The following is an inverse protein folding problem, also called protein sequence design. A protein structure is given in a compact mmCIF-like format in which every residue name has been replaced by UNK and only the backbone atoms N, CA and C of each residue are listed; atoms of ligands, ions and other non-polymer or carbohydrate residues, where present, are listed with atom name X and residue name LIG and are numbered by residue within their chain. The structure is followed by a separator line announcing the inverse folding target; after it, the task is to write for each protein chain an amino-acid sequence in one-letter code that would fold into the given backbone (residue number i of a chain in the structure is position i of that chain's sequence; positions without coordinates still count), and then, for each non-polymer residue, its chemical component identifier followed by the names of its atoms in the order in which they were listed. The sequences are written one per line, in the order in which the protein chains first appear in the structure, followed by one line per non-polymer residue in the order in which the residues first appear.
data_IF_330623855382
#
_entry.id   IF_330623855382
#
_cell.length_a   1.000
_cell.length_b   1.000
_cell.length_c   1.000
_cell.angle_alpha   90.00
_cell.angle_beta   90.00
_cell.angle_gamma   90.00
#
_symmetry.space_group_name_H-M   'P 1'
#
loop_
_entity.id
_entity.type
_entity.pdbx_description
1 polymer ?
#
# COMPACT_ATOMS: atom_id res chain seq x y z
N UNK A 1 -14.17 -4.02 6.28
CA UNK A 1 -13.79 -3.02 7.47
C UNK A 1 -12.36 -3.21 6.89
N UNK A 2 -11.36 -3.88 7.29
CA UNK A 2 -9.74 -3.62 6.82
C UNK A 2 -9.56 -3.04 5.69
N UNK A 3 -10.27 -3.11 4.65
CA UNK A 3 -9.94 -2.13 3.39
C UNK A 3 -10.11 -0.68 3.39
N UNK A 4 -11.26 -0.47 3.79
CA UNK A 4 -11.52 0.95 5.01
C UNK A 4 -10.55 1.66 5.61
N UNK A 5 -9.71 0.94 6.55
CA UNK A 5 -9.30 1.30 7.70
C UNK A 5 -7.88 1.45 6.77
N UNK A 6 -7.42 0.64 5.92
CA UNK A 6 -6.02 0.96 5.02
C UNK A 6 -6.31 1.77 4.04
N UNK A 7 -7.12 2.51 3.45
CA UNK A 7 -7.72 3.51 2.86
C UNK A 7 -7.60 4.86 3.68
N UNK A 8 -8.19 4.97 4.62
CA UNK A 8 -7.96 6.39 5.58
C UNK A 8 -6.44 6.27 6.08
N UNK A 9 -5.80 4.79 6.00
CA UNK A 9 -4.25 5.17 6.18
C UNK A 9 -3.28 5.72 5.20
N UNK A 10 -4.15 5.49 4.06
CA UNK A 10 -3.59 6.01 2.82
C UNK A 10 -3.63 7.32 2.10
N UNK A 11 -5.05 7.63 2.24
CA UNK A 11 -5.23 8.84 1.66
C UNK A 11 -5.34 9.88 2.66
N UNK A 12 -5.72 10.15 3.72
CA UNK A 12 -5.69 10.75 5.12
C UNK A 12 -4.87 11.19 5.85
N UNK A 13 -3.85 10.25 5.90
CA UNK A 13 -2.31 10.24 6.60
C UNK A 13 -1.29 10.23 5.64
N UNK A 14 -0.58 9.40 4.83
CA UNK A 14 0.28 9.12 3.98
C UNK A 14 0.54 9.88 2.89
N UNK A 15 -0.93 10.38 2.08
CA UNK A 15 -0.67 11.00 0.79
C UNK A 15 -0.25 12.44 1.37
N UNK A 16 -1.33 13.11 2.33
CA UNK A 16 -1.00 14.64 2.60
C UNK A 16 0.32 14.58 3.17
N UNK A 17 1.16 13.70 3.90
CA UNK A 17 2.40 14.28 4.56
C UNK A 17 3.63 13.42 3.42
N UNK A 18 3.38 13.38 2.47
CA UNK A 18 4.11 13.12 1.58
C UNK A 18 5.09 11.65 1.62
N UNK A 19 4.37 11.05 2.35
CA UNK A 19 5.47 9.77 2.78
C UNK A 19 4.93 8.34 1.71
N UNK A 20 6.26 8.18 1.67
CA UNK A 20 5.80 6.53 -0.03
C UNK A 20 5.97 5.40 1.23
N UNK A 21 4.76 5.39 1.82
CA UNK A 21 4.30 3.62 2.46
C UNK A 21 4.81 2.29 1.33
N UNK A 22 5.22 1.45 1.75
CA UNK A 22 5.04 0.21 1.26
C UNK A 22 3.92 -0.01 0.36
N UNK A 23 3.87 -1.05 -0.48
CA UNK A 23 2.95 -1.81 -0.96
C UNK A 23 2.45 -0.81 -2.42
N UNK A 24 1.39 -1.29 -3.31
CA UNK A 24 1.32 -0.76 -4.22
C UNK A 24 0.51 0.79 -3.88
N UNK A 25 0.22 1.31 -2.75
CA UNK A 25 -0.45 2.42 -2.40
C UNK A 25 0.72 3.49 -2.13
N UNK A 26 2.05 2.77 -1.59
CA UNK A 26 3.32 3.82 -1.73
C UNK A 26 3.73 4.09 -3.55
N UNK A 27 3.59 3.10 -4.14
CA UNK A 27 3.98 3.45 -5.30
C UNK A 27 3.22 4.13 -6.04
N UNK A 28 1.46 4.37 -5.93
CA UNK A 28 0.51 4.99 -5.98
C UNK A 28 0.69 6.47 -5.91
N UNK A 29 1.05 6.43 -4.84
CA UNK A 29 1.99 7.86 -4.11
C UNK A 29 2.83 8.37 -4.89
N UNK A 30 3.81 7.69 -5.16
CA UNK A 30 5.73 8.05 -6.44
C UNK A 30 4.53 8.35 -7.39
N UNK A 31 3.77 7.03 -8.37
CA UNK A 31 3.54 7.58 -9.34
C UNK A 31 2.48 9.39 -9.30
N UNK A 32 1.63 9.35 -8.53
CA UNK A 32 0.75 10.47 -8.46
C UNK A 32 2.18 11.84 -8.52
N UNK A 33 2.28 11.86 -7.50
CA UNK A 33 3.55 12.86 -7.04
C UNK A 33 4.76 13.05 -8.77
N UNK A 34 4.94 12.03 -9.52
CA UNK A 34 5.64 12.08 -10.15
C UNK A 34 4.84 13.06 -11.41
N UNK A 35 3.59 12.25 -11.72
CA UNK A 35 2.89 12.69 -13.49
C UNK A 35 2.27 14.24 -12.79
N UNK A 36 2.54 14.87 -11.74
CA UNK A 36 2.09 16.01 -11.13
C UNK A 36 3.29 17.01 -11.56
N UNK A 37 4.52 16.36 -11.59
CA UNK A 37 5.56 17.39 -11.51
C UNK A 37 6.18 16.82 -13.06
N UNK A 38 5.62 16.24 -14.20
CA UNK A 38 5.99 16.18 -15.35
C UNK A 38 4.87 17.02 -16.10
N UNK A 39 3.57 16.66 -15.65
CA UNK A 39 2.03 16.98 -16.49
C UNK A 39 1.34 17.95 -15.78
N UNK A 40 1.64 18.38 -14.43
CA UNK A 40 0.71 19.20 -13.94
C UNK A 40 -0.55 18.71 -13.33
N UNK A 41 -0.61 17.93 -13.15
CA UNK A 41 -2.19 16.76 -12.97
C UNK A 41 -1.43 15.25 -12.64
N UNK A 42 -1.30 14.95 -10.96
CA UNK A 42 -1.48 14.25 -10.26
C UNK A 42 -2.50 12.91 -10.77
N UNK A 43 -2.29 11.76 -11.21
CA UNK A 43 -2.69 10.90 -11.70
C UNK A 43 -3.81 10.25 -10.06
N UNK A 44 -5.25 10.03 -10.07
CA UNK A 44 -5.69 9.49 -8.80
C UNK A 44 -5.48 8.08 -8.33
N UNK A 45 -5.28 8.15 -7.05
CA UNK A 45 -4.24 7.51 -6.36
C UNK A 45 -4.92 5.60 -6.93
N UNK A 46 -6.50 6.05 -6.68
CA UNK A 46 -7.50 4.60 -7.06
C UNK A 46 -6.63 3.92 -8.30
N UNK A 47 -6.88 4.79 -9.44
CA UNK A 47 -6.85 4.68 -10.66
C UNK A 47 -5.24 3.79 -10.52
N UNK A 48 -4.09 4.19 -10.26
CA UNK A 48 -2.73 3.70 -9.99
C UNK A 48 -2.92 2.16 -9.57
N UNK A 49 -3.41 1.99 -7.93
CA UNK A 49 -3.58 0.99 -7.60
C UNK A 49 -4.58 0.20 -8.51
N UNK A 50 -5.88 0.34 -8.80
CA UNK A 50 -6.55 -0.70 -9.71
C UNK A 50 -5.73 -1.17 -11.15
N UNK A 51 -4.91 -0.11 -11.94
CA UNK A 51 -4.24 -0.47 -12.90
C UNK A 51 -2.85 -1.38 -12.43
N UNK A 52 -1.85 -1.33 -11.48
CA UNK A 52 -1.27 -2.02 -10.85
C UNK A 52 -1.57 -3.15 -10.40
N UNK A 53 -2.35 -3.58 -9.82
CA UNK A 53 -3.37 -4.71 -9.59
C UNK A 53 -3.79 -5.78 -10.88
N UNK A 54 -3.71 -5.48 -11.84
CA UNK A 54 -3.97 -5.98 -13.22
C UNK A 54 -3.22 -7.34 -13.47
N UNK A 55 -1.54 -7.00 -13.70
CA UNK A 55 -1.18 -8.25 -13.95
C UNK A 55 -0.95 -9.25 -12.31
N UNK A 56 -1.30 -8.82 -11.39
CA UNK A 56 -0.37 -9.65 -10.14
C UNK A 56 -1.96 -10.54 -10.11
N UNK A 57 -3.16 -9.84 -10.64
CA UNK A 57 -4.40 -10.62 -10.69
C UNK A 57 -4.24 -12.24 -11.75
N UNK A 58 -3.74 -11.97 -13.14
CA UNK A 58 -2.78 -12.68 -14.02
C UNK A 58 -2.10 -14.07 -13.44
N UNK A 59 -1.12 -13.37 -12.72
CA UNK A 59 -0.46 -14.29 -11.85
C UNK A 59 -1.10 -15.07 -10.64
N UNK A 60 -2.20 -14.41 -10.28
CA UNK A 60 -2.81 -14.79 -8.82
C UNK A 60 -3.84 -16.44 -9.29
N UNK A 61 -4.35 -16.16 -10.72
CA UNK A 61 -5.22 -17.50 -11.06
C UNK A 61 -4.32 -18.40 -11.02
N UNK A 62 -2.92 -18.19 -10.65
CA UNK A 62 -2.55 -19.89 -10.14
C UNK A 62 -2.63 -20.18 -8.47
N UNK A 63 -3.03 -19.32 -7.86
CA UNK A 63 -3.66 -19.71 -6.58
C UNK A 63 -5.26 -20.16 -6.55
N UNK A 64 -5.58 -20.45 -5.17
CA UNK A 64 -6.72 -20.88 -5.08
C UNK A 64 -7.71 -20.41 -5.71
N UNK A 65 -8.82 -20.43 -6.13
CA UNK A 65 -10.18 -19.98 -6.87
C UNK A 65 -10.47 -19.05 -5.67
N UNK A 66 -10.85 -19.39 -4.28
CA UNK A 66 -11.18 -18.58 -3.35
C UNK A 66 -10.48 -17.76 -2.75
N UNK A 67 -9.04 -17.33 -3.06
CA UNK A 67 -8.12 -16.86 -2.21
C UNK A 67 -8.13 -15.49 -3.43
N UNK A 68 -8.28 -15.91 -4.78
CA UNK A 68 -8.36 -14.91 -6.08
C UNK A 68 -9.67 -13.79 -6.07
N UNK A 69 -10.86 -14.83 -5.69
CA UNK A 69 -12.21 -14.45 -5.30
C UNK A 69 -11.88 -13.37 -4.00
N UNK A 70 -11.62 -13.63 -3.14
CA UNK A 70 -11.54 -12.66 -2.04
C UNK A 70 -10.38 -11.87 -2.10
N UNK A 71 -9.19 -11.56 -3.07
CA UNK A 71 -8.38 -10.86 -2.93
C UNK A 71 -8.99 -9.31 -3.96
N UNK A 72 -9.54 -10.15 -5.19
CA UNK A 72 -10.05 -9.47 -6.12
C UNK A 72 -11.57 -8.39 -5.78
N UNK A 73 -11.78 -8.98 -4.80
CA UNK A 73 -13.11 -8.01 -3.73
C UNK A 73 -12.30 -7.21 -2.86
N UNK A 74 -11.31 -7.67 -1.96
CA UNK A 74 -10.24 -7.07 -1.10
C UNK A 74 -9.85 -5.79 -2.50
N UNK A 75 -9.52 -5.60 -3.07
CA UNK A 75 -8.72 -5.00 -3.71
C UNK A 75 -9.89 -3.71 -4.40
N UNK A 76 -10.95 -4.30 -5.22
CA UNK A 76 -12.00 -3.15 -5.08
C UNK A 76 -12.83 -2.49 -4.09
N UNK A 77 -12.64 -3.31 -3.02
CA UNK A 77 -13.06 -2.66 -1.74
C UNK A 77 -12.46 -1.39 -1.36
N UNK A 78 -11.04 -1.72 -1.37
CA UNK A 78 -10.08 -0.99 -0.98
C UNK A 78 -9.89 0.36 -2.32
N UNK A 79 -10.00 -0.08 -3.23
CA UNK A 79 -9.97 1.23 -4.61
C UNK A 79 -11.08 1.82 -4.15
N UNK A 80 -12.12 1.27 -3.95
CA UNK A 80 -13.44 2.03 -3.72
C UNK A 80 -13.33 3.05 -2.77
N UNK A 81 -13.00 2.66 -1.28
CA UNK A 81 -12.71 3.08 -0.54
C UNK A 81 -12.01 4.55 -0.77
N UNK A 82 -10.96 4.46 -1.57
CA UNK A 82 -9.65 5.50 -1.58
C UNK A 82 -10.41 6.34 -2.44
N UNK A 83 -11.65 5.99 -3.37
CA UNK A 83 -12.27 7.07 -3.91
C UNK A 83 -13.10 7.72 -3.55
N UNK A 84 -13.93 7.23 -3.35
CA UNK A 84 -15.38 7.97 -1.87
C UNK A 84 -14.43 8.61 -0.46
N UNK A 85 -13.96 8.01 0.32
CA UNK A 85 -13.44 9.00 1.47
C UNK A 85 -12.90 10.45 0.80
N UNK A 86 -13.62 11.35 1.72
CA UNK A 86 -12.76 12.60 1.76
C UNK A 86 -11.07 12.35 2.22
N UNK A 87 -9.73 13.33 1.58
CA UNK A 87 -8.86 13.45 2.20
C UNK A 87 -9.04 14.26 3.48
N UNK A 88 -8.82 13.81 4.76
CA UNK A 88 -9.05 14.56 5.62
C UNK A 88 -7.34 14.60 5.97
N UNK A 89 -6.72 15.57 6.62
CA UNK A 89 -5.19 15.82 7.07
C UNK A 89 -5.79 15.11 8.76
N UNK A 90 -5.73 14.27 8.60
CA UNK A 90 -6.04 13.54 10.02
C UNK A 90 -4.78 14.29 11.00
N UNK A 91 -3.26 13.84 10.60
CA UNK A 91 -2.00 14.48 11.34
C UNK A 91 -1.11 15.64 10.42
N UNK A 92 -1.85 16.57 10.46
CA UNK A 92 -1.21 18.21 10.16
C UNK A 92 0.31 17.78 10.20
N UNK A 93 1.39 18.33 9.29
CA UNK A 93 2.54 18.46 9.66
C UNK A 93 3.74 17.58 10.72
N UNK A 94 3.03 16.93 10.74
CA UNK A 94 4.27 15.97 11.82
C UNK A 94 4.01 14.57 10.92
N UNK A 95 5.31 14.26 10.23
CA UNK A 95 5.97 13.32 9.44
C UNK A 95 6.81 12.18 10.04
N UNK A 96 6.77 12.14 11.00
CA UNK A 96 6.62 10.62 12.18
C UNK A 96 5.38 10.68 12.96
N UNK A 97 4.27 11.42 13.41
CA UNK A 97 3.40 10.98 13.87
C UNK A 97 2.60 10.37 12.84
N UNK A 98 2.62 10.55 11.60
CA UNK A 98 2.00 10.02 10.33
C UNK A 98 2.33 8.69 9.78
N UNK A 99 3.93 8.53 10.10
CA UNK A 99 4.56 7.25 10.13
C UNK A 99 4.72 6.35 10.86
N UNK A 100 4.07 7.07 12.14
CA UNK A 100 3.74 5.36 13.02
C UNK A 100 2.05 5.35 13.25
N UNK A 101 1.27 6.42 13.39
CA UNK A 101 -0.20 6.37 13.71
C UNK A 101 -0.61 5.53 12.22
N UNK A 102 0.06 5.96 10.81
CA UNK A 102 -0.73 5.53 9.28
C UNK A 102 0.12 3.82 9.57
N UNK A 103 1.32 3.94 9.95
CA UNK A 103 1.63 2.12 10.36
C UNK A 103 0.57 1.33 11.15
N UNK A 104 0.54 1.64 12.08
CA UNK A 104 -0.47 1.12 12.91
C UNK A 104 -2.00 1.14 12.27
N UNK A 105 -2.03 1.87 12.23
CA UNK A 105 -4.16 1.62 11.32
C UNK A 105 -3.76 0.69 10.05
N UNK A 106 -2.52 1.03 8.96
CA UNK A 106 -2.34 0.12 7.58
C UNK A 106 -2.03 -1.89 8.11
N UNK A 107 -1.20 -1.80 9.33
CA UNK A 107 -1.06 -2.93 9.76
C UNK A 107 -2.10 -4.01 10.53
N UNK A 108 -2.96 -2.75 11.42
CA UNK A 108 -4.04 -3.12 11.49
C UNK A 108 -5.22 -3.51 10.20
N UNK A 109 -5.15 -3.13 9.63
CA UNK A 109 -6.05 -3.12 8.31
C UNK A 109 -6.29 -4.17 7.23
N UNK A 110 -4.37 -4.36 7.22
CA UNK A 110 -3.83 -5.64 6.32
C UNK A 110 -4.35 -6.64 7.19
N UNK A 111 -3.51 -6.71 8.36
CA UNK A 111 -4.32 -7.86 9.43
C UNK A 111 -5.70 -8.52 9.24
N UNK A 112 -6.85 -7.44 9.28
CA UNK A 112 -8.05 -8.25 9.48
C UNK A 112 -8.47 -8.21 7.86
N UNK A 113 -7.54 -7.78 7.04
CA UNK A 113 -7.80 -8.32 5.38
C UNK A 113 -7.54 -9.68 5.44
N UNK A 114 -6.09 -10.50 5.80
CA UNK A 114 -5.47 -11.58 6.21
C UNK A 114 -6.14 -12.57 6.91
N UNK A 115 -6.36 -11.95 7.87
CA UNK A 115 -7.86 -13.23 8.95
C UNK A 115 -8.90 -13.39 7.71
N UNK A 116 -9.58 -12.27 7.07
CA UNK A 116 -10.18 -13.00 6.19
C UNK A 116 -10.00 -14.03 4.74
N UNK A 117 -8.42 -14.75 4.66
CA UNK A 117 -8.04 -15.22 3.75
C UNK A 117 -8.01 -14.92 2.64
N UNK A 118 -7.65 -13.47 2.37
CA UNK A 118 -7.63 -12.61 1.31
C UNK A 118 -6.50 -11.70 1.23
N UNK A 119 -6.26 -10.90 -0.01
CA UNK A 119 -5.31 -9.67 0.25
C UNK A 119 -5.95 -8.51 -0.35
N UNK A 120 -5.72 -6.91 -0.54
CA UNK A 120 -5.79 -6.05 -1.29
C UNK A 120 -5.30 -6.38 -2.52
N UNK A 121 -4.41 -7.06 -3.00
CA UNK A 121 -3.59 -6.53 -3.83
C UNK A 121 -2.01 -6.14 -3.67
N UNK A 122 -1.81 -5.82 -4.53
CA UNK A 122 -0.16 -5.23 -4.30
C UNK A 122 0.59 -6.23 -3.57
N UNK A 123 1.70 -5.50 -2.73
CA UNK A 123 2.44 -6.27 -2.22
C UNK A 123 2.66 -7.45 -1.45
N UNK A 124 1.24 -7.05 -0.63
CA UNK A 124 0.44 -8.32 0.14
C UNK A 124 0.45 -9.61 -0.74
N UNK A 125 -0.07 -9.62 -1.84
CA UNK A 125 -0.43 -10.44 -2.83
C UNK A 125 1.37 -11.14 -3.63
N UNK A 126 1.83 -10.35 -3.67
CA UNK A 126 3.28 -10.59 -4.12
C UNK A 126 3.68 -11.37 -2.92
N UNK A 127 3.78 -10.96 -1.82
CA UNK A 127 4.83 -11.70 -0.97
C UNK A 127 4.05 -12.94 -1.13
N UNK A 128 2.59 -12.93 -0.08
CA UNK A 128 1.64 -14.49 -0.63
C UNK A 128 2.23 -15.33 -1.57
N UNK A 129 2.18 -14.77 -2.99
CA UNK A 129 2.87 -15.53 -3.96
C UNK A 129 4.57 -16.02 -3.76
N UNK A 130 5.03 -15.31 -3.38
CA UNK A 130 6.49 -15.35 -3.11
C UNK A 130 6.64 -16.15 -2.04
N UNK A 131 5.97 -15.86 -1.21
CA UNK A 131 6.01 -17.31 0.63
C UNK A 131 5.86 -18.75 -0.20
N UNK A 132 4.84 -18.65 -0.66
CA UNK A 132 4.72 -20.03 -1.26
C UNK A 132 6.00 -20.74 -1.91
N UNK A 133 6.27 -20.19 -2.44
CA UNK A 133 8.36 -20.51 -2.97
C UNK A 133 9.04 -20.66 -1.79
N UNK A 134 9.22 -20.00 -1.31
CA UNK A 134 10.41 -19.09 -0.16
C UNK A 134 9.87 -19.34 1.08
N UNK A 135 9.19 -20.71 1.81
CA UNK A 135 8.31 -21.40 3.01
C UNK A 135 9.13 -21.31 4.36
N UNK A 136 10.49 -20.82 3.94
CA UNK A 136 11.44 -20.42 5.64
C UNK A 136 10.67 -19.16 5.91
N UNK A 137 10.51 -17.88 4.57
CA UNK A 137 10.59 -16.68 5.71
C UNK A 137 8.57 -16.39 5.82
N UNK A 138 8.52 -15.32 6.66
CA UNK A 138 6.96 -14.65 6.46
C UNK A 138 6.61 -14.14 5.34
N UNK A 139 5.22 -14.27 5.38
CA UNK A 139 4.76 -13.13 4.53
C UNK A 139 5.21 -11.83 4.68
N UNK A 140 5.47 -11.30 5.93
CA UNK A 140 5.50 -10.37 6.32
C UNK A 140 6.89 -9.63 6.08
N UNK A 141 7.91 -10.30 6.21
CA UNK A 141 8.94 -10.48 6.14
C UNK A 141 9.49 -10.00 4.24
N UNK A 142 8.49 -10.91 3.67
CA UNK A 142 9.10 -10.70 2.08
C UNK A 142 8.57 -9.02 1.98
N UNK A 143 7.32 -8.99 2.89
CA UNK A 143 6.67 -7.80 1.99
C UNK A 143 7.32 -6.35 2.54
N UNK A 144 7.93 -6.73 3.72
CA UNK A 144 9.33 -5.78 4.24
C UNK A 144 10.31 -5.57 3.08
N UNK A 145 10.94 -6.51 2.62
CA UNK A 145 11.90 -6.67 1.22
C UNK A 145 11.29 -5.72 0.29
N UNK A 146 9.94 -6.29 -0.04
CA UNK A 146 8.87 -5.59 -1.36
C UNK A 146 9.16 -3.75 -1.07
N UNK A 147 8.65 -3.68 0.18
CA UNK A 147 8.50 -2.33 0.28
C UNK A 147 9.55 -1.30 0.16
N UNK A 148 10.61 -2.02 1.10
CA UNK A 148 11.69 -1.56 0.88
C UNK A 148 12.22 -0.62 -0.16
N UNK A 149 12.17 -2.01 -1.40
CA UNK A 149 12.44 -1.80 -2.60
C UNK A 149 11.65 -0.30 -3.40
N UNK A 150 10.23 -0.27 -2.95
CA UNK A 150 9.69 0.58 -3.48
C UNK A 150 9.82 2.08 -2.31
N UNK A 151 10.41 2.15 -1.46
CA UNK A 151 11.21 3.24 -0.20
C UNK A 151 12.47 3.92 -1.45
N UNK A 152 12.77 2.78 -1.69
CA UNK A 152 14.28 3.17 -2.53
C UNK A 152 14.10 3.94 -3.39
N UNK A 153 13.41 3.77 -4.23
CA UNK A 153 12.45 4.10 -5.44
C UNK A 153 12.06 5.55 -4.92
N UNK A 154 10.90 5.52 -4.03
CA UNK A 154 10.80 6.88 -3.74
C UNK A 154 11.88 8.19 -3.09
N UNK A 155 12.98 7.59 -2.70
CA UNK A 155 13.97 8.62 -2.45
C UNK A 155 13.88 9.38 -3.61
N UNK A 156 13.86 9.39 -4.78
CA UNK A 156 14.33 9.93 -5.83
C UNK A 156 13.21 10.82 -6.33
N UNK A 157 12.04 10.76 -5.75
CA UNK A 157 10.87 11.97 -5.53
C UNK A 157 10.68 12.62 -4.47
N UNK A 158 10.53 11.94 -3.39
CA UNK A 158 10.34 12.34 -2.22
C UNK A 158 11.67 12.94 -1.51
N UNK A 159 12.79 12.74 -1.48
CA UNK A 159 14.27 13.15 -0.70
C UNK A 159 14.20 12.49 0.40
N UNK A 160 15.55 12.13 0.53
CA UNK A 160 15.66 11.36 2.27
C UNK A 160 15.16 11.26 2.69
N UNK A 161 15.11 12.71 3.43
CA UNK A 161 14.23 12.76 4.81
C UNK A 161 12.73 11.62 4.80
N UNK A 162 12.11 12.19 3.54
CA UNK A 162 10.35 11.53 3.46
C UNK A 162 10.78 10.28 3.52
N UNK A 163 11.89 9.94 2.91
CA UNK A 163 11.83 8.01 2.49
C UNK A 163 12.43 7.44 3.79
N UNK A 164 13.30 8.03 4.75
CA UNK A 164 13.17 7.62 6.26
C UNK A 164 12.07 7.25 7.17
N UNK A 165 11.04 8.34 6.91
CA UNK A 165 10.02 8.02 7.83
C UNK A 165 8.94 7.34 7.17
N UNK A 166 9.78 6.93 5.86
CA UNK A 166 8.72 5.60 5.16
C UNK A 166 9.02 4.65 5.78
N UNK A 167 10.47 4.47 5.71
CA UNK A 167 11.17 3.10 6.09
C UNK A 167 10.72 2.84 7.62
N UNK A 168 10.13 3.72 8.98
CA UNK A 168 9.49 3.71 10.04
C UNK A 168 7.92 3.13 9.88
N UNK A 169 7.39 3.81 9.22
CA UNK A 169 6.05 3.56 8.64
C UNK A 169 5.90 2.23 8.21
N UNK A 170 6.58 1.62 7.26
CA UNK A 170 6.87 0.33 6.94
C UNK A 170 7.28 -0.97 8.13
N UNK A 171 8.30 -0.40 9.00
CA UNK A 171 8.59 -0.98 10.32
C UNK A 171 7.11 -1.07 10.73
N UNK A 172 6.49 -0.36 11.15
CA UNK A 172 5.28 -0.27 12.55
C UNK A 172 4.24 -0.88 11.63
N UNK A 173 3.84 -0.77 10.30
CA UNK A 173 3.10 -1.55 9.26
C UNK A 173 3.08 -3.67 9.75
N UNK A 174 4.00 -3.72 9.42
CA UNK A 174 4.68 -5.23 9.36
C UNK A 174 4.42 -6.27 10.45
#
# INVERSE_FOLDING_TARGET
LGTAVMAVATSSIYDPAGLVTGGFSGLAIVIKQLSQMLFGKGVPLWVTNLVLNIPLFLFGIRMSRDFLVKTIFGTLMNTFWIAVLPVLQLVPDDRMLSALFGGVLMGAGIGLVFIGNGTTGGTDMMAALIQRKLRHYSVAQVMQVLDGIIVIAGIFVFGIHASLYAIVAIYVTT
#
